data_IF_383660888564
#
_entry.id   IF_383660888564
#
_cell.length_a   1.000
_cell.length_b   1.000
_cell.length_c   1.000
_cell.angle_alpha   90.00
_cell.angle_beta   90.00
_cell.angle_gamma   90.00
#
_symmetry.space_group_name_H-M   'P 1'
#
loop_
_entity.id
_entity.type
_entity.pdbx_description
1 polymer ?
#
# COMPACT_ATOMS: atom_id res chain seq x y z
N UNK A 1 -27.24 -13.52 6.83
CA UNK A 1 -27.40 -13.68 8.20
C UNK A 1 -27.02 -12.46 8.69
N UNK A 2 -28.00 -11.79 9.45
CA UNK A 2 -27.55 -10.53 9.89
C UNK A 2 -26.51 -10.74 10.74
N UNK A 3 -25.66 -9.17 10.88
CA UNK A 3 -25.65 -7.97 12.05
C UNK A 3 -24.45 -7.92 11.84
N UNK A 4 -23.99 -6.68 13.13
CA UNK A 4 -24.51 -5.90 14.37
C UNK A 4 -23.57 -4.62 14.19
N UNK A 5 -24.82 -3.76 13.78
CA UNK A 5 -24.65 -2.00 13.56
C UNK A 5 -24.73 -1.68 15.15
N UNK A 6 -22.91 -1.60 15.74
CA UNK A 6 -23.39 -0.80 17.50
C UNK A 6 -22.90 0.77 17.49
N UNK A 7 -23.87 0.96 17.07
CA UNK A 7 -24.14 2.77 17.42
C UNK A 7 -23.51 2.65 19.42
N UNK A 8 -22.31 3.07 19.75
CA UNK A 8 -22.04 3.79 20.76
C UNK A 8 -22.25 5.39 20.78
N UNK A 9 -23.66 5.13 21.37
CA UNK A 9 -24.17 6.86 22.07
C UNK A 9 -23.33 6.65 23.30
N UNK A 10 -22.08 7.79 23.52
CA UNK A 10 -21.72 8.33 24.50
C UNK A 10 -22.36 9.41 24.73
N UNK A 11 -23.69 9.02 26.06
CA UNK A 11 -24.57 10.32 26.46
C UNK A 11 -23.37 10.93 27.48
N UNK A 12 -22.83 11.82 27.17
CA UNK A 12 -22.05 12.97 28.84
C UNK A 12 -23.27 13.88 29.29
N UNK A 13 -23.55 13.48 30.26
CA UNK A 13 -24.62 14.47 31.15
C UNK A 13 -23.59 15.28 31.80
N UNK A 14 -24.70 16.29 31.80
CA UNK A 14 -24.69 17.69 32.38
C UNK A 14 -23.46 18.31 33.52
N UNK A 15 -23.04 18.85 32.99
CA UNK A 15 -23.00 20.66 34.14
C UNK A 15 -23.65 21.55 33.49
N UNK A 16 -24.15 22.26 34.04
CA UNK A 16 -24.71 23.28 34.43
C UNK A 16 -24.30 24.81 33.21
N UNK A 17 -25.51 24.39 32.60
CA UNK A 17 -26.63 26.03 32.44
C UNK A 17 -25.80 27.47 32.02
N UNK A 18 -24.94 27.70 31.18
CA UNK A 18 -24.74 29.02 30.61
C UNK A 18 -24.12 29.60 29.17
N UNK A 19 -24.06 28.18 28.77
CA UNK A 19 -23.57 27.97 27.33
C UNK A 19 -24.13 27.11 26.36
N UNK A 20 -25.35 27.82 26.21
CA UNK A 20 -26.43 26.83 24.85
C UNK A 20 -27.23 27.71 23.94
N UNK A 21 -26.31 28.53 23.74
CA UNK A 21 -27.48 29.13 22.09
C UNK A 21 -26.39 29.32 21.07
N UNK A 22 -25.06 28.92 20.71
CA UNK A 22 -24.95 28.91 19.07
C UNK A 22 -24.46 27.70 18.97
N UNK A 23 -24.75 26.78 18.65
CA UNK A 23 -24.66 25.64 18.01
C UNK A 23 -25.84 25.65 16.69
N UNK A 24 -25.35 26.42 15.88
CA UNK A 24 -25.79 26.34 14.75
C UNK A 24 -25.18 25.03 13.82
N UNK A 25 -25.25 23.74 14.05
CA UNK A 25 -24.62 22.83 12.96
C UNK A 25 -25.66 23.24 11.90
N UNK A 26 -24.67 23.59 11.17
CA UNK A 26 -24.09 24.16 9.94
C UNK A 26 -23.78 22.38 9.38
N UNK A 27 -24.53 21.66 9.31
CA UNK A 27 -24.71 20.34 8.06
C UNK A 27 -24.51 21.07 6.72
N UNK A 28 -23.50 21.19 6.63
CA UNK A 28 -22.97 20.95 5.36
C UNK A 28 -23.24 19.90 4.70
N UNK A 29 -23.78 19.34 3.38
CA UNK A 29 -23.97 18.90 3.03
C UNK A 29 -22.87 18.49 2.37
N UNK A 30 -21.66 17.61 2.58
CA UNK A 30 -21.09 17.36 1.82
C UNK A 30 -21.37 16.09 0.47
N UNK A 31 -21.97 17.21 -0.64
CA UNK A 31 -22.25 16.47 -1.77
C UNK A 31 -21.25 15.23 -1.83
N UNK A 32 -21.18 13.83 -1.35
CA UNK A 32 -20.74 13.06 -2.04
C UNK A 32 -20.40 12.85 -3.48
N UNK A 33 -18.78 13.46 -3.32
CA UNK A 33 -18.49 13.20 -4.61
C UNK A 33 -18.25 11.41 -4.91
N UNK A 34 -19.28 11.07 -5.37
CA UNK A 34 -19.15 9.45 -5.45
C UNK A 34 -18.41 9.29 -6.97
N UNK A 35 -17.23 8.93 -6.84
CA UNK A 35 -16.59 8.94 -8.20
C UNK A 35 -17.21 7.75 -8.47
N UNK A 36 -17.56 7.47 -9.69
CA UNK A 36 -18.51 6.16 -10.28
C UNK A 36 -17.91 4.83 -9.88
N UNK A 37 -18.28 4.18 -9.04
CA UNK A 37 -17.21 2.61 -8.83
C UNK A 37 -16.96 2.38 -9.79
N UNK A 38 -15.32 2.30 -9.79
CA UNK A 38 -14.67 1.68 -10.87
C UNK A 38 -14.62 0.67 -10.27
N UNK A 39 -15.16 -0.64 -10.75
CA UNK A 39 -15.37 -2.23 -10.48
C UNK A 39 -14.27 -2.88 -10.46
N UNK A 40 -13.35 -2.22 -9.27
CA UNK A 40 -12.88 -2.53 -8.70
C UNK A 40 -13.56 -3.56 -7.55
N UNK A 41 -13.83 -4.67 -8.21
CA UNK A 41 -15.01 -4.88 -7.06
C UNK A 41 -14.01 -5.17 -5.31
N UNK A 42 -15.08 -4.37 -4.86
CA UNK A 42 -14.67 -4.45 -3.70
C UNK A 42 -14.35 -5.76 -2.61
N UNK A 43 -14.95 -6.64 -3.02
CA UNK A 43 -15.20 -7.91 -3.03
C UNK A 43 -13.87 -8.41 -3.15
N UNK A 44 -13.03 -8.13 -3.87
CA UNK A 44 -11.10 -8.93 -4.01
C UNK A 44 -10.83 -8.34 -2.94
N UNK A 45 -11.21 -7.27 -2.60
CA UNK A 45 -10.47 -5.97 -1.60
C UNK A 45 -10.33 -6.82 -0.06
N UNK A 46 -12.22 -7.09 0.14
CA UNK A 46 -12.48 -7.47 1.21
C UNK A 46 -11.78 -8.82 1.49
N UNK A 47 -12.23 -9.85 0.25
CA UNK A 47 -11.74 -11.09 0.49
C UNK A 47 -9.84 -10.92 1.33
N UNK A 48 -9.03 -10.01 0.52
CA UNK A 48 -7.76 -9.70 1.28
C UNK A 48 -7.55 -8.82 2.34
N UNK A 49 -9.14 -8.17 3.18
CA UNK A 49 -9.29 -7.56 4.48
C UNK A 49 -9.30 -8.85 5.13
N UNK A 50 -9.60 -10.28 5.03
CA UNK A 50 -10.01 -11.39 6.24
C UNK A 50 -7.99 -11.99 6.18
N UNK A 51 -7.01 -11.09 5.80
CA UNK A 51 -6.15 -11.71 7.08
C UNK A 51 -5.63 -10.52 7.79
N UNK A 52 -6.54 -10.81 9.22
CA UNK A 52 -7.21 -10.67 10.52
C UNK A 52 -6.13 -11.96 10.93
N UNK A 53 -5.19 -11.99 10.95
CA UNK A 53 -4.09 -12.67 11.74
C UNK A 53 -2.36 -12.47 11.17
N UNK A 54 -1.45 -11.52 11.37
CA UNK A 54 -0.95 -11.52 11.47
C UNK A 54 -0.03 -12.57 12.57
N UNK A 55 -0.66 -14.09 12.85
CA UNK A 55 0.26 -15.07 12.91
C UNK A 55 1.86 -14.64 12.46
N UNK A 56 2.46 -15.00 13.44
CA UNK A 56 4.11 -15.32 13.19
C UNK A 56 4.41 -16.43 12.93
N UNK A 57 3.88 -17.21 11.94
CA UNK A 57 3.77 -17.81 11.06
C UNK A 57 4.70 -17.58 10.25
N UNK A 58 5.69 -16.84 10.76
CA UNK A 58 6.95 -17.13 9.66
C UNK A 58 7.68 -18.22 8.71
N UNK A 59 7.43 -18.46 8.11
CA UNK A 59 7.88 -19.62 7.09
C UNK A 59 7.36 -21.15 8.08
N UNK A 60 6.64 -22.08 8.01
CA UNK A 60 6.84 -23.11 8.79
C UNK A 60 7.68 -24.29 8.08
N UNK A 61 8.75 -24.22 8.32
CA UNK A 61 9.52 -25.22 7.22
C UNK A 61 9.23 -26.41 6.88
N UNK A 62 8.21 -26.92 7.93
CA UNK A 62 7.32 -28.01 7.94
C UNK A 62 6.41 -28.54 6.94
N UNK A 63 5.86 -26.81 6.62
CA UNK A 63 4.65 -27.23 5.79
C UNK A 63 4.94 -28.05 4.31
N UNK A 64 4.93 -29.46 4.27
CA UNK A 64 4.85 -29.45 2.82
C UNK A 64 3.75 -30.03 2.04
N UNK A 65 4.00 -29.24 0.79
CA UNK A 65 2.39 -30.15 0.01
C UNK A 65 2.37 -31.38 -0.60
N UNK A 66 1.86 -32.63 -0.35
CA UNK A 66 1.70 -33.32 -0.66
C UNK A 66 1.37 -33.65 -2.13
N UNK A 67 2.08 -33.53 -2.79
CA UNK A 67 1.25 -33.78 -4.24
C UNK A 67 1.82 -33.38 -5.22
N UNK A 68 1.66 -33.15 -6.47
CA UNK A 68 2.10 -32.32 -7.52
C UNK A 68 0.70 -31.07 -7.43
N UNK A 69 1.99 -29.62 -7.35
CA UNK A 69 1.35 -28.86 -7.34
C UNK A 69 0.56 -28.29 -9.06
N UNK A 70 -0.50 -28.15 -8.92
CA UNK A 70 -0.88 -27.05 -10.22
C UNK A 70 -1.26 -25.35 -10.24
N UNK A 71 -0.53 -24.94 -11.03
CA UNK A 71 -0.40 -23.71 -11.51
C UNK A 71 -1.68 -22.67 -10.67
N UNK A 72 -2.53 -23.11 -10.59
CA UNK A 72 -3.66 -21.68 -10.54
C UNK A 72 -4.11 -22.18 -9.04
N UNK A 73 -3.51 -23.74 -8.41
CA UNK A 73 -3.36 -23.82 -6.67
C UNK A 73 -2.22 -23.00 -6.47
N UNK A 74 -1.17 -22.86 -7.28
CA UNK A 74 0.24 -22.41 -6.67
C UNK A 74 0.05 -20.85 -6.58
N UNK A 75 -0.28 -19.79 -7.82
CA UNK A 75 -0.62 -19.03 -7.91
C UNK A 75 -1.70 -18.45 -6.78
N UNK A 76 -2.48 -19.17 -6.34
CA UNK A 76 -3.57 -18.38 -5.55
C UNK A 76 -3.15 -18.59 -3.97
N UNK A 77 -2.20 -19.63 -3.73
CA UNK A 77 -1.36 -19.68 -2.58
C UNK A 77 -0.93 -18.86 -2.46
N UNK A 78 0.53 -18.39 -3.23
CA UNK A 78 1.12 -16.98 -2.99
C UNK A 78 0.85 -15.91 -3.45
N UNK A 79 -0.15 -15.64 -3.98
CA UNK A 79 -1.28 -14.46 -3.72
C UNK A 79 -1.59 -13.71 -2.25
N UNK A 80 -2.35 -14.96 -1.64
CA UNK A 80 -2.63 -15.05 -0.35
C UNK A 80 -1.49 -15.10 1.01
N UNK A 81 -0.74 -15.23 0.68
CA UNK A 81 0.70 -15.68 1.45
C UNK A 81 1.61 -14.87 1.33
N UNK A 82 1.85 -13.74 0.15
CA UNK A 82 2.82 -13.10 -0.11
C UNK A 82 3.12 -11.91 0.69
N UNK A 83 4.22 -12.07 1.38
CA UNK A 83 4.73 -10.26 2.34
C UNK A 83 4.74 -8.91 1.88
N UNK A 84 4.42 -9.04 0.26
CA UNK A 84 5.08 -7.80 -1.07
C UNK A 84 3.59 -7.37 -0.92
N UNK A 85 2.91 -8.63 -0.70
CA UNK A 85 0.93 -7.82 -1.43
C UNK A 85 0.81 -7.55 0.48
N UNK A 86 0.94 -7.76 1.45
CA UNK A 86 0.69 -7.52 2.70
C UNK A 86 1.33 -6.10 2.88
N UNK A 87 2.00 -6.43 2.43
CA UNK A 87 3.12 -4.65 2.77
C UNK A 87 2.28 -3.12 1.84
N UNK A 88 1.59 -3.53 0.87
CA UNK A 88 1.04 -3.00 0.07
C UNK A 88 -0.14 -2.98 0.94
N UNK A 89 -0.98 -3.54 0.97
CA UNK A 89 -2.23 -3.14 2.05
C UNK A 89 -1.87 -2.55 3.03
N UNK A 90 -1.08 -2.71 3.89
CA UNK A 90 -0.70 -1.93 5.04
C UNK A 90 -0.26 -0.70 4.55
N UNK A 91 0.22 -0.41 3.50
CA UNK A 91 0.55 0.95 2.60
C UNK A 91 -0.91 1.76 2.30
N UNK A 92 -1.97 0.70 1.66
CA UNK A 92 -3.23 1.25 1.32
C UNK A 92 -4.05 1.91 2.82
N UNK A 93 -4.09 0.67 3.67
CA UNK A 93 -4.50 1.00 4.93
C UNK A 93 -3.92 3.13 5.83
N UNK A 94 -2.74 2.94 5.58
CA UNK A 94 -1.65 3.96 5.97
C UNK A 94 -2.55 5.20 5.07
N UNK A 95 -2.63 5.35 3.82
CA UNK A 95 -3.42 6.22 3.05
C UNK A 95 -4.83 6.35 3.68
N UNK A 96 -5.44 5.69 3.38
CA UNK A 96 -6.94 5.93 4.45
C UNK A 96 -6.94 6.71 5.77
N UNK A 97 -6.03 6.26 6.51
CA UNK A 97 -6.24 7.07 7.49
C UNK A 97 -5.50 8.70 7.61
N UNK A 98 -4.70 9.09 6.39
CA UNK A 98 -4.52 10.01 6.13
C UNK A 98 -5.63 10.76 5.62
N UNK A 99 -6.42 10.28 5.03
CA UNK A 99 -7.80 10.48 4.22
C UNK A 99 -8.61 11.58 5.91
N UNK A 100 -8.51 10.49 6.93
CA UNK A 100 -9.29 11.02 7.77
C UNK A 100 -8.24 12.03 8.81
N UNK A 101 -7.03 12.05 8.97
CA UNK A 101 -5.90 13.16 9.34
C UNK A 101 -6.57 14.16 8.25
N UNK A 102 -7.01 14.27 7.07
CA UNK A 102 -6.81 15.40 6.28
C UNK A 102 -8.40 15.97 6.71
N UNK A 103 -9.35 15.15 7.11
CA UNK A 103 -10.88 15.50 7.23
C UNK A 103 -10.96 16.33 8.61
N UNK A 104 -9.91 15.83 9.56
CA UNK A 104 -9.91 16.23 10.82
C UNK A 104 -9.65 17.51 10.96
N UNK A 105 -9.01 18.30 10.13
CA UNK A 105 -9.05 19.55 9.99
C UNK A 105 -10.31 20.63 10.07
N UNK A 106 -11.64 19.22 9.42
CA UNK A 106 -12.67 20.37 9.62
C UNK A 106 -13.69 20.56 11.17
N UNK A 107 -12.56 19.83 12.07
CA UNK A 107 -13.00 19.88 13.40
C UNK A 107 -12.37 20.76 14.06
N UNK A 108 -12.80 21.10 15.52
CA UNK A 108 -11.99 22.02 16.35
C UNK A 108 -10.90 21.03 16.50
N UNK A 109 -10.03 21.77 16.93
CA UNK A 109 -8.64 21.60 17.17
C UNK A 109 -8.49 21.90 18.97
N UNK A 110 -8.20 21.26 19.62
CA UNK A 110 -8.15 21.55 21.14
C UNK A 110 -6.97 21.41 21.47
N UNK A 111 -5.98 22.94 21.98
CA UNK A 111 -5.45 22.62 22.70
C UNK A 111 -4.68 23.14 24.03
N UNK A 112 -3.93 22.34 24.97
CA UNK A 112 -3.69 23.01 26.42
C UNK A 112 -2.21 23.35 26.13
N UNK A 113 -1.81 23.88 26.59
CA UNK A 113 -0.53 24.68 27.43
C UNK A 113 -0.03 25.58 28.52
N UNK A 114 1.23 25.50 28.97
CA UNK A 114 1.04 26.34 30.14
C UNK A 114 2.27 27.06 29.38
N UNK A 115 2.14 28.41 29.48
CA UNK A 115 3.03 29.86 29.43
C UNK A 115 3.61 30.07 31.06
N UNK A 116 4.81 30.30 30.57
CA UNK A 116 5.84 30.57 31.66
C UNK A 116 6.94 31.42 31.35
N UNK A 117 6.57 32.74 31.95
CA UNK A 117 7.68 34.06 31.16
C UNK A 117 7.32 34.84 32.41
N UNK A 118 8.62 35.80 31.97
CA UNK A 118 8.39 37.77 32.65
C UNK A 118 7.80 38.63 31.70
N UNK A 119 6.93 39.14 32.05
CA UNK A 119 6.13 40.27 31.40
C UNK A 119 5.72 41.62 32.08
N UNK A 120 6.24 42.97 31.62
CA UNK A 120 6.31 44.07 32.61
C UNK A 120 5.11 44.82 31.72
N UNK A 121 3.88 44.39 30.99
CA UNK A 121 2.58 44.85 30.17
C UNK A 121 1.83 45.51 31.13
N UNK A 122 1.85 45.07 32.38
CA UNK A 122 0.89 46.09 33.20
C UNK A 122 1.93 45.94 34.74
N UNK A 123 1.48 47.19 35.01
CA UNK A 123 2.35 48.08 36.10
C UNK A 123 3.20 47.53 36.93
N UNK A 124 3.23 46.26 37.32
CA UNK A 124 4.07 45.39 38.36
C UNK A 124 5.03 44.13 37.13
N UNK A 125 5.95 44.87 36.99
CA UNK A 125 7.06 43.81 36.17
C UNK A 125 6.65 42.08 37.02
N UNK A 126 6.61 41.43 36.44
CA UNK A 126 6.22 40.11 37.18
C UNK A 126 6.43 38.48 36.34
N UNK A 127 6.83 37.50 36.96
CA UNK A 127 6.52 36.79 36.72
C UNK A 127 5.41 35.96 36.76
N UNK A 128 4.41 35.11 35.40
CA UNK A 128 3.31 35.57 34.94
C UNK A 128 2.94 33.78 34.48
N UNK A 129 3.13 32.66 35.26
CA UNK A 129 2.68 31.31 35.11
C UNK A 129 1.28 31.33 34.66
N UNK A 130 0.58 30.66 33.55
CA UNK A 130 -0.28 30.95 32.78
C UNK A 130 -1.02 29.17 32.75
N UNK A 131 -1.77 28.98 32.37
CA UNK A 131 -2.82 27.88 32.01
C UNK A 131 -3.30 27.94 30.83
N UNK A 132 -3.14 27.80 29.59
CA UNK A 132 -3.66 28.42 28.55
C UNK A 132 -4.70 26.82 27.63
N UNK A 133 -5.97 27.31 27.18
CA UNK A 133 -6.75 26.18 26.70
C UNK A 133 -7.13 26.93 25.61
N UNK A 134 -6.77 26.41 24.70
CA UNK A 134 -7.26 27.69 23.01
C UNK A 134 -8.49 26.06 22.61
N UNK A 135 -9.19 26.71 21.60
CA UNK A 135 -9.68 25.93 20.57
C UNK A 135 -9.86 26.71 19.17
N UNK A 136 -9.43 26.00 18.51
CA UNK A 136 -9.75 27.17 16.95
C UNK A 136 -10.41 25.99 16.14
N UNK A 137 -11.34 26.02 15.60
CA UNK A 137 -12.25 25.77 14.34
C UNK A 137 -12.41 26.68 13.55
N UNK A 138 -11.83 26.33 12.53
CA UNK A 138 -12.03 26.52 10.96
C UNK A 138 -13.81 26.92 10.42
N UNK A 139 -13.85 27.45 10.05
CA UNK A 139 -15.45 27.99 9.41
C UNK A 139 -15.18 28.13 8.37
N UNK A 140 -14.52 28.56 8.00
CA UNK A 140 -14.06 28.33 5.94
C UNK A 140 -12.55 29.05 5.66
N UNK A 141 -12.42 28.32 4.42
CA UNK A 141 -10.85 28.15 3.57
C UNK A 141 -10.70 28.17 2.40
N UNK A 142 -11.75 29.02 1.75
CA UNK A 142 -11.83 29.06 0.21
C UNK A 142 -11.73 27.40 -0.31
N UNK A 143 -11.89 26.25 0.32
CA UNK A 143 -11.11 24.72 -0.11
C UNK A 143 -10.21 24.03 -0.13
N UNK A 144 -9.20 24.79 0.94
CA UNK A 144 -7.77 24.34 1.39
C UNK A 144 -8.32 22.83 2.11
N UNK A 145 -9.12 22.69 3.01
CA UNK A 145 -9.14 21.37 3.51
C UNK A 145 -9.95 20.41 2.34
N UNK A 146 -10.95 20.71 1.42
CA UNK A 146 -11.67 20.25 0.60
C UNK A 146 -10.95 19.47 -0.39
N UNK A 147 -9.73 20.25 -0.78
CA UNK A 147 -8.50 20.00 -1.81
C UNK A 147 -7.92 19.13 -1.29
N UNK A 148 -7.28 19.55 -0.21
CA UNK A 148 -6.60 18.15 0.76
C UNK A 148 -7.35 16.72 0.71
N UNK A 149 -8.50 17.03 1.27
CA UNK A 149 -9.50 15.91 1.14
C UNK A 149 -9.37 15.03 0.40
N UNK A 150 -9.72 15.78 -1.30
CA UNK A 150 -10.11 15.06 -2.48
C UNK A 150 -8.09 14.36 -2.97
N UNK A 151 -7.32 15.37 -2.75
CA UNK A 151 -6.05 14.71 -2.73
C UNK A 151 -5.43 13.47 -1.91
N UNK A 152 -6.19 13.25 -1.19
CA UNK A 152 -6.23 11.95 -0.24
C UNK A 152 -6.51 10.63 -0.70
N UNK A 153 -7.76 11.19 -1.10
CA UNK A 153 -8.69 10.05 -1.61
C UNK A 153 -8.52 9.35 -2.55
N UNK A 154 -7.84 10.53 -3.76
CA UNK A 154 -6.77 9.96 -5.10
C UNK A 154 -5.63 9.53 -4.50
N UNK A 155 -4.77 9.61 -3.28
CA UNK A 155 -4.01 8.38 -3.06
C UNK A 155 -4.18 7.28 -2.84
N UNK A 156 -5.15 7.45 -2.22
CA UNK A 156 -5.97 5.84 -1.71
C UNK A 156 -6.36 5.04 -3.00
N UNK A 157 -7.13 5.41 -3.92
CA UNK A 157 -7.27 5.06 -5.21
C UNK A 157 -6.27 4.76 -6.51
N UNK A 158 -5.32 5.48 -6.45
CA UNK A 158 -3.77 5.69 -6.50
C UNK A 158 -2.94 3.95 -5.61
N UNK A 159 -3.10 3.85 -4.58
CA UNK A 159 -2.54 2.81 -3.42
C UNK A 159 -3.41 1.93 -3.89
N UNK A 160 -5.13 1.48 -4.09
CA UNK A 160 -5.67 0.19 -4.59
C UNK A 160 -5.37 0.12 -5.73
N UNK A 161 -4.81 0.51 -6.60
CA UNK A 161 -4.27 0.20 -8.12
C UNK A 161 -2.91 -0.76 -7.70
N UNK A 162 -2.07 -0.07 -7.38
CA UNK A 162 -0.44 -0.16 -6.58
C UNK A 162 -0.62 -1.95 -6.24
N UNK A 163 -1.42 -2.05 -4.85
CA UNK A 163 -1.88 -3.31 -4.25
C UNK A 163 -2.62 -4.43 -5.34
N UNK A 164 -3.13 -3.87 -7.18
CA UNK A 164 -4.08 -4.55 -7.93
C UNK A 164 -2.34 -4.87 -8.66
N UNK A 165 -1.83 -3.93 -8.85
CA UNK A 165 -0.03 -4.36 -9.81
C UNK A 165 1.11 -4.99 -8.69
N UNK A 166 0.71 -5.27 -7.84
CA UNK A 166 1.52 -6.18 -7.07
C UNK A 166 1.15 -7.83 -6.77
N UNK A 167 -0.05 -7.42 -6.80
CA UNK A 167 -0.59 -9.13 -7.03
C UNK A 167 -0.64 -9.47 -8.50
N UNK A 168 -0.76 -8.88 -9.68
CA UNK A 168 -0.75 -9.43 -10.73
C UNK A 168 1.20 -9.72 -11.02
N UNK A 169 1.79 -9.02 -10.46
CA UNK A 169 2.98 -9.27 -10.51
C UNK A 169 3.75 -10.81 -9.94
N UNK A 170 3.16 -10.82 -8.45
CA UNK A 170 3.31 -11.98 -7.58
C UNK A 170 3.01 -12.92 -8.64
N UNK A 171 1.59 -12.78 -9.28
CA UNK A 171 0.99 -14.05 -9.49
C UNK A 171 1.73 -14.58 -11.06
N UNK A 172 2.16 -13.22 -12.11
CA UNK A 172 3.25 -13.70 -13.02
C UNK A 172 4.19 -14.22 -12.13
N UNK A 173 4.89 -13.86 -11.90
CA UNK A 173 6.28 -14.29 -11.25
C UNK A 173 6.12 -15.95 -10.52
N UNK A 174 5.15 -15.97 -10.08
CA UNK A 174 4.84 -17.69 -9.80
C UNK A 174 3.95 -18.47 -10.58
N UNK A 175 3.43 -18.15 -11.63
CA UNK A 175 3.17 -18.70 -13.18
C UNK A 175 4.22 -19.41 -13.79
N UNK A 176 5.42 -17.98 -13.77
CA UNK A 176 6.61 -18.42 -14.21
C UNK A 176 7.88 -19.47 -13.97
N UNK A 177 7.30 -19.11 -12.67
CA UNK A 177 7.97 -20.55 -11.39
C UNK A 177 7.59 -21.78 -12.04
N UNK A 178 6.17 -21.65 -11.53
CA UNK A 178 5.40 -23.27 -12.21
C UNK A 178 6.07 -23.97 -13.57
N UNK A 179 5.75 -22.67 -14.56
CA UNK A 179 6.23 -23.23 -16.19
C UNK A 179 7.85 -23.71 -16.20
N UNK A 180 8.68 -23.14 -15.47
CA UNK A 180 9.93 -23.42 -15.55
C UNK A 180 10.10 -24.58 -14.97
N UNK A 181 9.70 -24.52 -13.89
CA UNK A 181 10.29 -25.68 -13.00
C UNK A 181 9.54 -27.23 -13.66
N UNK A 182 8.07 -27.29 -14.96
CA UNK A 182 7.66 -27.94 -15.66
C UNK A 182 8.72 -28.50 -16.51
N UNK A 183 9.09 -27.08 -17.37
CA UNK A 183 10.13 -27.51 -18.38
C UNK A 183 11.52 -28.25 -17.94
N UNK A 184 12.16 -27.89 -17.27
CA UNK A 184 13.37 -28.88 -16.40
C UNK A 184 13.30 -30.10 -15.53
N UNK A 185 11.44 -30.03 -14.98
CA UNK A 185 11.46 -31.44 -14.50
C UNK A 185 11.18 -32.62 -16.26
N UNK A 186 10.59 -32.11 -17.34
CA UNK A 186 10.58 -32.73 -18.61
C UNK A 186 12.10 -33.18 -18.92
N UNK A 187 13.13 -31.84 -19.03
CA UNK A 187 14.07 -32.07 -19.59
C UNK A 187 15.38 -32.87 -18.49
N UNK A 188 14.78 -33.11 -17.49
CA UNK A 188 15.58 -34.17 -16.47
C UNK A 188 15.32 -35.86 -17.20
N UNK A 189 14.06 -35.63 -17.23
CA UNK A 189 13.57 -36.86 -17.94
C UNK A 189 14.18 -37.41 -19.26
N UNK A 190 14.20 -36.68 -19.94
CA UNK A 190 14.82 -36.67 -21.16
C UNK A 190 16.23 -37.09 -21.25
N UNK A 191 16.66 -36.12 -20.75
CA UNK A 191 18.27 -36.29 -20.43
C UNK A 191 18.70 -37.65 -19.65
N UNK A 192 18.06 -37.93 -18.63
CA UNK A 192 18.07 -39.21 -18.11
C UNK A 192 17.97 -40.37 -19.00
N UNK A 193 17.38 -40.38 -20.11
CA UNK A 193 16.84 -41.62 -21.09
C UNK A 193 17.84 -41.52 -22.38
N UNK A 194 18.60 -39.94 -22.38
CA UNK A 194 19.87 -39.72 -22.82
C UNK A 194 21.23 -40.87 -22.49
N UNK A 195 20.86 -40.42 -21.05
CA UNK A 195 22.17 -41.23 -20.78
C UNK A 195 22.05 -42.39 -20.65
N UNK A 196 20.87 -43.07 -20.98
CA UNK A 196 20.77 -44.54 -20.29
C UNK A 196 21.47 -44.94 -21.36
N UNK A 197 20.37 -44.42 -22.82
CA UNK A 197 20.56 -45.19 -24.27
C UNK A 197 22.29 -45.29 -24.37
N UNK A 198 23.00 -44.26 -24.19
CA UNK A 198 24.40 -43.77 -24.50
C UNK A 198 25.07 -44.89 -23.68
N UNK A 199 24.67 -45.13 -22.89
CA UNK A 199 24.97 -46.31 -21.77
C UNK A 199 24.76 -47.63 -22.25
N UNK A 200 24.27 -48.05 -22.84
CA UNK A 200 23.49 -49.01 -23.12
C UNK A 200 24.58 -48.99 -25.03
N UNK A 201 24.56 -48.27 -25.54
CA UNK A 201 25.37 -47.83 -27.28
C UNK A 201 27.32 -48.37 -26.63
N UNK A 202 26.85 -47.43 -25.44
CA UNK A 202 28.75 -47.87 -24.79
C UNK A 202 28.70 -49.12 -24.52
N UNK A 203 28.41 -50.06 -24.02
CA UNK A 203 28.75 -51.58 -23.78
C UNK A 203 28.52 -52.34 -24.71
N UNK A 204 27.41 -51.68 -25.58
CA UNK A 204 27.63 -52.61 -27.16
C UNK A 204 28.64 -52.19 -27.93
N UNK A 205 29.55 -51.39 -27.75
CA UNK A 205 30.75 -50.69 -28.53
C UNK A 205 32.05 -51.88 -27.60
N UNK A 206 31.98 -51.55 -26.10
CA UNK A 206 32.88 -52.35 -25.74
C UNK A 206 33.14 -54.09 -26.32
N UNK A 207 31.53 -54.04 -25.61
CA UNK A 207 31.70 -55.42 -26.21
C UNK A 207 32.12 -56.06 -27.81
N UNK A 208 31.97 -55.18 -29.03
CA UNK A 208 32.26 -55.16 -29.98
C UNK A 208 33.82 -54.90 -30.08
N UNK A 209 34.36 -54.46 -29.51
CA UNK A 209 35.79 -53.95 -29.04
C UNK A 209 36.91 -55.04 -28.96
N UNK A 210 35.96 -55.83 -27.81
CA UNK A 210 36.44 -57.37 -26.63
C UNK A 210 36.61 -58.24 -27.83
N UNK A 211 35.91 -58.40 -29.07
CA UNK A 211 35.54 -59.40 -29.82
C UNK A 211 36.71 -59.13 -31.40
N UNK A 212 37.21 -58.11 -31.19
CA UNK A 212 38.54 -56.95 -32.13
C UNK A 212 37.64 -56.30 -33.40
N UNK A 213 36.25 -56.64 -33.16
CA UNK A 213 35.46 -55.72 -34.56
C UNK A 213 35.47 -54.38 -34.19
N UNK A 214 35.51 -53.58 -33.49
CA UNK A 214 35.29 -51.76 -33.17
C UNK A 214 37.12 -51.36 -32.92
N UNK A 215 37.22 -50.59 -33.21
CA UNK A 215 38.74 -49.82 -32.33
C UNK A 215 38.62 -48.79 -31.26
N UNK A 216 39.85 -49.29 -30.34
CA UNK A 216 39.26 -48.63 -29.40
C UNK A 216 39.12 -47.01 -28.97
N UNK A 217 39.77 -46.38 -30.47
CA UNK A 217 39.21 -44.82 -30.36
C UNK A 217 37.62 -45.06 -30.40
N UNK A 218 36.64 -45.32 -30.83
CA UNK A 218 35.46 -45.88 -30.65
C UNK A 218 34.87 -45.83 -29.78
N UNK A 219 35.18 -46.92 -28.46
CA UNK A 219 34.85 -46.47 -27.58
C UNK A 219 35.65 -45.63 -26.68
N UNK A 220 36.20 -45.00 -26.88
CA UNK A 220 37.30 -43.26 -26.11
C UNK A 220 36.01 -42.41 -26.30
N UNK A 221 35.21 -42.54 -27.88
CA UNK A 221 34.64 -41.55 -28.31
C UNK A 221 32.90 -41.39 -27.52
N UNK A 222 32.76 -42.86 -27.50
CA UNK A 222 31.69 -42.59 -27.39
C UNK A 222 31.75 -43.08 -25.39
N UNK A 223 32.88 -43.21 -25.01
CA UNK A 223 32.66 -42.73 -23.13
C UNK A 223 32.85 -40.85 -23.21
N UNK A 224 33.35 -40.53 -24.00
CA UNK A 224 33.27 -38.84 -24.06
C UNK A 224 31.89 -38.75 -24.13
N UNK A 225 31.02 -39.03 -24.90
CA UNK A 225 29.56 -38.91 -25.32
C UNK A 225 28.96 -39.34 -23.87
N UNK A 226 28.76 -40.18 -23.13
CA UNK A 226 28.23 -40.72 -22.22
C UNK A 226 28.55 -39.25 -20.90
N UNK A 227 29.86 -39.01 -20.87
CA UNK A 227 30.07 -38.27 -19.65
C UNK A 227 30.11 -36.62 -19.87
N UNK A 228 29.63 -36.32 -21.51
CA UNK A 228 28.86 -35.13 -21.36
C UNK A 228 27.81 -34.99 -21.56
N UNK A 229 26.96 -36.13 -21.82
CA UNK A 229 25.31 -36.48 -21.59
C UNK A 229 24.92 -36.41 -19.76
N UNK A 230 25.84 -36.98 -19.09
CA UNK A 230 25.93 -37.01 -17.37
C UNK A 230 26.15 -35.56 -17.16
N UNK A 231 26.86 -34.70 -17.42
CA UNK A 231 27.15 -33.30 -17.11
C UNK A 231 25.86 -32.54 -17.40
N UNK A 232 25.27 -32.61 -18.90
CA UNK A 232 24.17 -32.22 -18.92
C UNK A 232 22.93 -32.34 -18.54
N UNK A 233 22.53 -34.00 -18.16
CA UNK A 233 21.70 -34.20 -16.60
C UNK A 233 21.95 -33.37 -14.97
N UNK A 234 23.20 -33.40 -15.16
CA UNK A 234 23.33 -32.73 -13.57
C UNK A 234 22.95 -31.36 -13.51
N UNK A 235 23.31 -30.72 -14.90
CA UNK A 235 22.76 -29.65 -15.26
C UNK A 235 21.59 -29.10 -15.21
N UNK A 236 21.05 -29.59 -15.88
CA UNK A 236 19.50 -30.05 -15.20
C UNK A 236 18.62 -30.20 -14.21
N UNK A 237 19.30 -31.13 -13.72
CA UNK A 237 19.06 -31.48 -11.78
C UNK A 237 19.32 -30.23 -11.14
N UNK A 238 20.20 -29.38 -11.19
CA UNK A 238 21.05 -28.25 -10.53
C UNK A 238 19.81 -27.34 -10.78
N UNK A 239 19.16 -27.11 -12.32
CA UNK A 239 18.14 -26.31 -12.42
C UNK A 239 17.05 -26.10 -11.89
N UNK A 240 16.43 -27.93 -11.65
CA UNK A 240 15.41 -27.88 -11.72
C UNK A 240 15.49 -27.56 -9.80
N UNK A 241 16.24 -28.20 -8.77
CA UNK A 241 15.77 -27.86 -7.75
C UNK A 241 16.31 -26.35 -7.06
N UNK A 242 16.82 -25.36 -7.96
CA UNK A 242 16.70 -24.10 -8.07
C UNK A 242 15.30 -23.36 -8.23
N UNK A 243 14.84 -24.45 -9.10
CA UNK A 243 13.32 -23.43 -9.08
C UNK A 243 12.53 -23.72 -8.08
N UNK A 244 12.79 -25.47 -7.91
CA UNK A 244 11.83 -25.40 -6.53
C UNK A 244 11.72 -24.80 -5.67
N UNK A 245 13.41 -24.51 -4.87
CA UNK A 245 13.62 -23.00 -3.98
C UNK A 245 12.72 -22.04 -4.16
N UNK A 246 12.92 -21.36 -5.48
CA UNK A 246 12.38 -20.20 -6.09
C UNK A 246 10.73 -20.79 -5.70
N UNK A 247 10.59 -21.24 -6.16
CA UNK A 247 8.90 -21.19 -6.05
C UNK A 247 8.30 -21.65 -4.44
N UNK A 248 9.28 -22.50 -3.81
CA UNK A 248 9.07 -22.70 -2.17
C UNK A 248 9.12 -21.09 -1.51
N UNK A 249 9.96 -20.55 -2.16
CA UNK A 249 9.97 -19.00 -1.60
C UNK A 249 8.78 -18.00 -1.96
N UNK A 250 8.12 -18.16 -3.27
CA UNK A 250 6.79 -17.67 -3.22
C UNK A 250 5.70 -18.62 -2.43
N UNK A 251 5.81 -19.31 -2.31
CA UNK A 251 4.52 -20.12 -1.65
C UNK A 251 4.43 -19.46 -0.12
N UNK A 252 5.93 -19.41 0.23
CA UNK A 252 5.96 -19.43 1.88
C UNK A 252 6.29 -21.42 2.51
N UNK A 253 6.87 -22.42 1.23
CA UNK A 253 6.67 -23.35 1.84
C UNK A 253 8.42 -23.84 2.32
N UNK A 254 8.51 -25.00 2.99
CA UNK A 254 9.91 -24.91 3.11
C UNK A 254 10.21 -26.01 2.17
N UNK A 255 9.41 -26.69 1.24
CA UNK A 255 9.97 -27.17 -0.20
C UNK A 255 8.74 -27.95 -0.92
N UNK A 256 9.01 -28.11 -2.18
CA UNK A 256 8.07 -28.92 -3.01
C UNK A 256 8.95 -29.68 -3.53
N UNK A 257 7.94 -31.03 -3.77
CA UNK A 257 8.08 -32.08 -4.62
C UNK A 257 8.04 -31.97 -5.84
N UNK A 258 7.28 -31.67 -6.34
CA UNK A 258 6.89 -31.45 -7.86
C UNK A 258 5.83 -30.67 -8.74
N UNK A 259 5.42 -30.66 -10.01
CA UNK A 259 4.05 -29.84 -10.42
C UNK A 259 3.36 -30.57 -11.15
N UNK A 260 2.48 -30.50 -11.52
CA UNK A 260 1.90 -31.02 -12.65
C UNK A 260 2.15 -30.88 -13.92
N UNK A 261 2.17 -31.71 -15.05
CA UNK A 261 2.37 -31.51 -16.56
C UNK A 261 1.14 -30.56 -17.31
N UNK A 262 -0.10 -30.32 -16.86
CA UNK A 262 -1.11 -29.75 -17.24
C UNK A 262 -1.35 -28.66 -17.05
N UNK A 263 -1.60 -27.84 -18.35
CA UNK A 263 -1.59 -26.44 -18.36
C UNK A 263 -3.38 -26.32 -18.41
N UNK A 264 -3.69 -25.03 -17.63
CA UNK A 264 -5.38 -25.04 -16.89
C UNK A 264 -5.71 -25.08 -18.59
N UNK A 265 -7.10 -25.35 -18.80
CA UNK A 265 -7.72 -24.36 -20.17
C UNK A 265 -8.83 -23.42 -20.02
N UNK A 266 -8.24 -22.56 -18.89
CA UNK A 266 -8.63 -20.99 -18.91
C UNK A 266 -7.53 -20.02 -19.38
N UNK A 267 -6.69 -21.00 -19.62
CA UNK A 267 -4.85 -19.72 -19.95
C UNK A 267 -5.19 -20.03 -21.57
N UNK A 268 -5.72 -21.24 -22.81
CA UNK A 268 -5.96 -21.36 -23.70
C UNK A 268 -6.74 -20.06 -24.31
N UNK A 269 -7.86 -19.73 -23.40
CA UNK A 269 -8.78 -18.75 -23.78
C UNK A 269 -8.31 -17.35 -23.35
N UNK A 270 -7.13 -17.32 -22.63
CA UNK A 270 -7.00 -15.84 -22.37
C UNK A 270 -5.93 -15.17 -23.55
N UNK A 271 -5.20 -16.25 -24.41
CA UNK A 271 -5.21 -15.53 -25.85
C UNK A 271 -5.77 -15.40 -26.85
N UNK A 272 -7.24 -15.78 -26.89
CA UNK A 272 -8.17 -14.86 -27.77
C UNK A 272 -9.43 -13.62 -27.37
N UNK A 273 -7.78 -12.94 -25.95
CA UNK A 273 -8.92 -11.66 -26.38
C UNK A 273 -8.70 -10.57 -27.07
N UNK A 274 -9.66 -10.17 -28.06
CA UNK A 274 -9.64 -9.52 -28.97
C UNK A 274 -9.94 -8.27 -28.30
N UNK A 275 -10.24 -7.61 -27.35
CA UNK A 275 -10.43 -6.42 -26.67
C UNK A 275 -10.19 -6.26 -25.46
N UNK A 276 -9.33 -5.39 -25.17
CA UNK A 276 -8.55 -4.70 -23.93
C UNK A 276 -9.07 -3.63 -23.76
N UNK A 277 -10.19 -4.07 -22.43
CA UNK A 277 -10.46 -2.63 -22.06
C UNK A 277 -9.32 -2.09 -20.68
N UNK A 278 -8.62 -0.98 -21.13
CA UNK A 278 -7.70 -0.38 -20.75
C UNK A 278 -7.64 0.13 -19.09
N UNK A 279 -9.36 0.85 -19.00
CA UNK A 279 -9.94 0.99 -17.59
C UNK A 279 -9.98 0.29 -16.68
N UNK A 280 -9.70 -1.00 -16.87
CA UNK A 280 -9.76 -2.23 -15.92
C UNK A 280 -8.05 -1.95 -16.41
N UNK A 281 -7.19 -1.98 -16.28
CA UNK A 281 -5.77 -2.24 -16.37
C UNK A 281 -4.81 -1.36 -15.06
N UNK A 282 -4.38 -2.01 -14.00
CA UNK A 282 -4.12 -1.27 -12.74
C UNK A 282 -3.38 -0.10 -12.58
N UNK A 283 -2.03 -0.89 -14.44
CA UNK A 283 -1.36 0.92 -14.18
C UNK A 283 -1.61 2.16 -14.87
N UNK A 284 -3.23 2.04 -15.50
CA UNK A 284 -3.47 2.87 -16.29
C UNK A 284 -4.85 3.62 -15.19
N UNK A 285 -5.33 2.55 -14.51
CA UNK A 285 -6.24 3.16 -12.88
C UNK A 285 -5.36 3.75 -11.89
N UNK A 286 -4.10 3.82 -11.68
CA UNK A 286 -3.15 3.95 -10.65
C UNK A 286 -2.55 5.51 -11.28
N UNK A 287 -2.15 5.89 -12.61
CA UNK A 287 -1.73 7.16 -13.51
C UNK A 287 -2.79 7.79 -13.40
N UNK A 288 -4.19 7.11 -13.74
CA UNK A 288 -5.44 8.12 -13.60
C UNK A 288 -5.46 9.09 -12.23
N UNK A 289 -5.25 7.96 -11.06
CA UNK A 289 -5.37 8.46 -9.47
C UNK A 289 -4.67 9.16 -9.19
N UNK A 290 -2.93 9.20 -10.24
CA UNK A 290 -1.67 10.13 -9.98
C UNK A 290 -2.64 11.74 -10.21
N UNK A 291 -2.80 11.39 -11.70
CA UNK A 291 -4.04 12.85 -12.32
C UNK A 291 -4.46 13.56 -11.63
N UNK A 292 -5.71 12.68 -10.96
CA UNK A 292 -6.83 13.57 -10.15
C UNK A 292 -5.87 14.05 -8.78
N UNK A 293 -4.83 13.24 -8.31
CA UNK A 293 -4.19 14.10 -7.38
C UNK A 293 -3.63 14.96 -7.45
N UNK A 294 -2.90 14.87 -8.30
CA UNK A 294 -1.68 15.95 -8.80
C UNK A 294 -2.99 17.17 -8.98
N UNK A 295 -4.32 16.90 -9.60
CA UNK A 295 -5.29 18.19 -10.23
C UNK A 295 -5.84 19.16 -8.49
N UNK A 296 -6.22 17.83 -7.77
CA UNK A 296 -6.39 18.46 -6.32
C UNK A 296 -5.11 18.98 -5.59
N UNK A 297 -3.96 18.89 -5.65
CA UNK A 297 -3.06 19.51 -5.39
C UNK A 297 -2.78 20.95 -5.72
N UNK A 298 -3.14 21.28 -7.07
CA UNK A 298 -3.35 22.77 -7.58
C UNK A 298 -3.89 23.04 -6.93
N UNK A 299 -5.45 22.28 -6.65
CA UNK A 299 -6.52 23.68 -6.36
C UNK A 299 -6.40 23.23 -5.19
N UNK A 300 -5.43 23.31 -4.05
CA UNK A 300 -4.78 23.43 -2.92
C UNK A 300 -4.17 24.33 -2.58
N UNK A 301 -3.02 24.54 -3.41
CA UNK A 301 -2.16 25.38 -3.86
C UNK A 301 -2.36 26.81 -4.22
N UNK A 302 -3.72 26.83 -5.30
CA UNK A 302 -4.60 27.63 -5.43
C UNK A 302 -5.35 28.27 -3.96
N UNK A 303 -5.74 27.86 -3.28
CA UNK A 303 -6.37 27.61 -2.54
C UNK A 303 -5.58 28.36 -1.49
N UNK A 304 -4.40 27.77 -1.01
CA UNK A 304 -3.39 28.57 -0.03
C UNK A 304 -3.21 29.67 -0.33
N UNK A 305 -3.58 30.55 -1.52
CA UNK A 305 -3.52 32.48 -1.49
C UNK A 305 -4.53 32.47 -1.29
N UNK A 306 -5.75 32.09 -1.03
CA UNK A 306 -6.70 32.56 0.04
C UNK A 306 -7.28 32.82 0.85
N UNK A 307 -8.09 33.65 2.08
CA UNK A 307 -8.07 34.38 3.14
C UNK A 307 -8.53 32.57 3.90
N UNK A 308 -8.35 32.68 5.28
CA UNK A 308 -9.16 31.24 6.41
C UNK A 308 -9.92 32.37 7.30
N UNK A 309 -10.93 31.74 7.59
CA UNK A 309 -11.53 32.23 8.57
C UNK A 309 -11.83 31.41 9.61
N UNK A 310 -11.20 31.17 10.71
CA UNK A 310 -11.41 30.72 12.06
C UNK A 310 -12.14 31.12 13.57
N UNK A 311 -12.88 30.25 13.95
CA UNK A 311 -13.21 30.92 15.46
C UNK A 311 -12.41 30.12 16.53
N UNK A 312 -11.85 31.43 17.27
CA UNK A 312 -10.59 30.75 18.15
C UNK A 312 -11.22 31.64 19.82
N UNK A 313 -12.07 30.17 20.65
CA UNK A 313 -11.91 31.06 21.66
C UNK A 313 -10.94 29.73 22.49
N UNK A 314 -10.48 31.06 23.42
CA UNK A 314 -9.08 30.38 24.37
C UNK A 314 -9.68 30.98 26.02
N UNK A 315 -9.57 30.22 26.94
CA UNK A 315 -9.10 30.51 28.16
C UNK A 315 -8.47 30.27 28.83
N UNK A 316 -7.73 31.61 29.36
CA UNK A 316 -6.21 31.82 30.19
C UNK A 316 -6.55 31.82 32.11
N UNK A 317 -5.63 30.87 32.49
CA UNK A 317 -6.25 30.63 33.83
C UNK A 317 -4.88 31.48 34.76
N UNK A 318 -4.05 32.69 35.34
CA UNK A 318 -3.06 33.16 35.68
C UNK A 318 -2.84 32.32 37.53
N UNK A 319 -1.50 31.58 37.34
CA UNK A 319 -1.26 30.80 38.51
C UNK A 319 -0.48 31.96 39.59
N UNK A 320 -0.79 32.95 39.84
CA UNK A 320 0.25 34.11 40.26
C UNK A 320 -0.92 35.07 40.83
N UNK A 321 -0.84 35.24 41.87
CA UNK A 321 -1.60 36.14 42.86
C UNK A 321 -2.04 37.18 42.64
N UNK A 322 0.18 37.80 42.80
CA UNK A 322 -0.11 38.98 42.13
C UNK A 322 -0.43 39.63 40.79
N UNK A 323 -0.75 39.04 40.11
CA UNK A 323 -2.06 39.08 38.72
C UNK A 323 -3.34 39.30 39.24
N UNK A 324 -4.00 38.88 40.63
CA UNK A 324 -5.11 39.17 40.90
C UNK A 324 -5.26 39.96 41.68
N UNK A 325 -4.33 41.22 41.67
CA UNK A 325 -4.12 42.34 42.75
C UNK A 325 -4.73 43.84 42.06
N UNK A 326 -4.64 43.69 40.60
CA UNK A 326 -5.15 44.61 39.80
C UNK A 326 -6.55 44.79 39.80
N UNK A 327 -7.29 45.89 40.22
CA UNK A 327 -8.84 45.51 40.57
C UNK A 327 -9.59 45.70 39.28
N UNK A 328 -8.82 45.29 38.38
CA UNK A 328 -9.71 44.59 37.03
C UNK A 328 -9.34 43.31 36.24
N UNK A 329 -8.39 42.54 36.11
CA UNK A 329 -8.11 41.33 35.89
C UNK A 329 -8.77 40.16 36.95
N UNK A 330 -9.85 39.42 36.28
CA UNK A 330 -10.06 38.31 36.80
C UNK A 330 -8.44 37.12 36.80
N UNK A 331 -8.53 36.11 37.73
CA UNK A 331 -7.60 35.27 37.66
C UNK A 331 -7.47 34.78 36.98
N UNK A 332 -8.94 34.35 35.74
CA UNK A 332 -9.02 33.57 34.53
C UNK A 332 -10.26 34.33 33.67
N UNK A 333 -9.33 34.80 32.86
CA UNK A 333 -9.36 35.39 31.34
C UNK A 333 -9.95 34.27 30.21
N UNK A 334 -11.23 34.96 29.85
CA UNK A 334 -12.16 34.21 28.92
C UNK A 334 -11.69 35.09 27.25
N UNK A 335 -11.35 34.82 25.99
CA UNK A 335 -11.69 35.31 25.16
C UNK A 335 -12.19 34.94 23.99
N UNK A 336 -12.72 34.90 23.12
CA UNK A 336 -12.76 34.63 21.70
C UNK A 336 -13.02 35.41 20.84
N UNK A 337 -12.73 35.05 19.05
CA UNK A 337 -11.96 35.47 18.04
C UNK A 337 -12.61 34.98 16.58
N UNK A 338 -13.30 35.98 16.16
CA UNK A 338 -13.23 35.54 14.55
C UNK A 338 -12.46 35.80 13.79
N UNK A 339 -11.34 35.04 13.47
CA UNK A 339 -9.96 35.29 13.12
C UNK A 339 -10.49 34.99 11.31
N UNK A 340 -9.52 36.00 10.52
CA UNK A 340 -9.10 36.41 9.61
C UNK A 340 -8.21 36.37 9.07
N UNK A 341 -7.58 35.55 8.47
CA UNK A 341 -5.95 35.44 7.92
C UNK A 341 -6.01 34.94 6.31
N UNK A 342 -5.53 35.71 5.73
CA UNK A 342 -4.83 35.99 4.37
C UNK A 342 -3.43 35.85 4.32
N UNK A 343 -2.63 35.53 3.62
CA UNK A 343 -1.16 35.66 3.44
C UNK A 343 -0.92 36.45 2.16
N UNK A 344 -0.64 37.91 2.20
CA UNK A 344 -0.18 38.67 1.47
C UNK A 344 0.93 38.82 0.43
N UNK A 345 2.11 38.10 1.37
CA UNK A 345 3.42 38.08 0.53
C UNK A 345 4.36 37.04 1.87
N UNK A 346 4.84 36.03 0.90
CA UNK A 346 5.71 34.96 1.13
C UNK A 346 6.75 35.07 0.84
N UNK A 347 7.79 36.05 0.18
CA UNK A 347 8.78 35.94 -0.63
C UNK A 347 8.54 35.10 -2.24
N UNK A 348 7.48 35.12 -2.45
CA UNK A 348 6.97 34.15 -3.66
C UNK A 348 6.85 32.79 -3.74
N UNK A 349 6.74 32.34 -2.20
CA UNK A 349 6.55 30.87 -2.07
C UNK A 349 4.93 30.51 -2.27
N UNK A 350 3.84 31.36 -2.73
CA UNK A 350 2.65 30.92 -3.11
C UNK A 350 2.80 30.67 -4.41
N UNK A 351 3.32 31.66 -4.87
CA UNK A 351 3.36 31.36 -6.10
C UNK A 351 3.94 30.32 -6.94
N UNK A 352 5.06 30.01 -6.27
CA UNK A 352 5.79 29.25 -6.86
C UNK A 352 5.58 27.39 -6.55
N UNK A 353 5.02 27.49 -5.31
CA UNK A 353 4.23 26.24 -4.81
C UNK A 353 3.51 25.64 -6.06
N UNK A 354 2.29 26.57 -6.26
CA UNK A 354 1.64 26.88 -7.03
C UNK A 354 1.90 26.44 -8.80
N UNK A 355 2.75 26.79 -9.03
CA UNK A 355 3.22 26.41 -10.75
C UNK A 355 4.33 24.93 -10.57
N UNK A 356 5.25 25.04 -8.72
CA UNK A 356 5.31 23.23 -8.99
C UNK A 356 4.52 22.24 -8.88
N UNK A 357 3.14 22.67 -8.05
CA UNK A 357 1.81 21.84 -8.32
C UNK A 357 1.36 21.79 -10.20
N UNK A 358 1.40 22.56 -10.85
CA UNK A 358 0.88 22.56 -11.91
C UNK A 358 1.68 22.31 -12.92
N UNK A 359 3.19 22.15 -13.10
CA UNK A 359 4.19 20.85 -13.41
C UNK A 359 4.04 19.72 -13.35
N UNK A 360 3.79 19.11 -12.12
CA UNK A 360 3.32 18.00 -11.52
C UNK A 360 1.86 17.26 -12.49
N UNK A 361 0.69 18.08 -12.14
CA UNK A 361 -0.25 17.72 -13.12
C UNK A 361 0.35 17.91 -14.58
N UNK A 362 1.15 18.41 -15.44
CA UNK A 362 1.79 18.25 -16.67
C UNK A 362 1.98 16.98 -16.80
N UNK A 363 3.29 16.75 -16.00
CA UNK A 363 4.11 15.21 -15.78
C UNK A 363 2.85 14.04 -15.46
N UNK A 364 1.72 14.16 -14.66
CA UNK A 364 0.94 13.09 -14.23
C UNK A 364 -0.13 13.10 -15.80
N UNK A 365 0.08 13.89 -16.23
CA UNK A 365 -0.94 13.90 -17.58
C UNK A 365 -0.33 13.73 -18.79
N UNK A 366 1.34 13.22 -18.75
CA UNK A 366 2.01 12.79 -19.96
C UNK A 366 2.46 11.47 -19.71
N UNK A 367 2.56 10.73 -18.43
CA UNK A 367 3.00 9.22 -18.03
C UNK A 367 1.92 8.34 -18.45
#
# INVERSE_FOLDING_TARGET
>A
MRLFQKKGMVSVYSCSTIFLSICVVLTVDAEELSFPPTSISTQRLNDTQQVDGYSEELINPESHLAGPLDIATAVKSAVNWHPAINQQVSKLQEQVQKVDVAKAKYYPQVNAGMNNGYSNTYSDSGYSPSLVVSVSQMLYDFGKVSSSVRAADAAVAQQQAMVMLNIDQVAHDTAGAVVQLQGYQKLVKIAQAQVDSLKHIGDLIRQRNDAGATSLSDVVQTDTRVEGAQATLIQYQAALERWKATLATYLGLGSITSVTESVPQAMDAACAVSKIDYRTVPAVLAALAQATQAQAQVDNATAQMLPTISLEPQVTHYLNDNYANSAVLNKTQYSAWVKVEMPIYQGGALTASREAAQQTLSAANAG
#
